data_IF_104078755971
#
_entry.id   IF_104078755971
#
_cell.length_a   1.000
_cell.length_b   1.000
_cell.length_c   1.000
_cell.angle_alpha   90.00
_cell.angle_beta   90.00
_cell.angle_gamma   90.00
#
_symmetry.space_group_name_H-M   'P 1'
#
loop_
_entity.id
_entity.type
_entity.pdbx_description
1 polymer ?
#
# COMPACT_ATOMS: atom_id res chain seq x y z
N UNK A 1 -28.30 2.72 17.10
CA UNK A 1 -26.90 2.47 16.19
C UNK A 1 -26.67 1.45 16.26
N UNK A 2 -26.58 0.59 14.64
CA UNK A 2 -26.15 -0.23 14.22
C UNK A 2 -24.58 -0.72 14.69
N UNK A 3 -24.75 -1.79 15.17
CA UNK A 3 -23.16 -2.37 15.82
C UNK A 3 -22.46 -2.69 14.80
N UNK A 4 -21.48 -2.52 14.26
CA UNK A 4 -20.28 -3.35 13.38
C UNK A 4 -20.18 -4.60 13.83
N UNK A 5 -20.56 -5.42 12.72
CA UNK A 5 -20.11 -7.42 13.22
C UNK A 5 -18.63 -7.84 12.44
N UNK A 6 -18.26 -8.20 13.21
CA UNK A 6 -17.41 -9.11 12.42
C UNK A 6 -17.14 -10.44 12.15
N UNK A 7 -16.52 -10.76 10.34
CA UNK A 7 -16.38 -12.26 10.37
C UNK A 7 -15.34 -12.24 9.83
N UNK A 8 -14.23 -13.34 9.89
CA UNK A 8 -13.49 -13.58 9.05
C UNK A 8 -13.59 -14.93 7.93
N UNK A 9 -12.95 -14.80 6.77
CA UNK A 9 -13.25 -16.24 5.92
C UNK A 9 -11.82 -17.01 5.79
N UNK A 10 -11.18 -18.15 6.29
CA UNK A 10 -10.47 -18.77 6.56
C UNK A 10 -10.41 -19.65 4.82
N UNK A 11 -10.06 -20.30 3.81
CA UNK A 11 -9.79 -21.21 2.65
C UNK A 11 -9.19 -22.27 3.65
N UNK A 12 -10.48 -23.58 3.75
CA UNK A 12 -10.19 -24.93 3.88
C UNK A 12 -8.36 -25.61 3.38
N UNK A 13 -7.61 -26.54 3.91
CA UNK A 13 -6.91 -27.16 3.55
C UNK A 13 -7.63 -27.64 2.36
N UNK A 14 -6.45 -27.76 1.45
CA UNK A 14 -6.43 -28.16 -0.09
C UNK A 14 -6.90 -27.19 -1.44
N UNK A 15 -7.80 -25.98 -0.48
CA UNK A 15 -7.63 -24.30 -1.19
C UNK A 15 -6.73 -23.29 -0.60
N UNK A 16 -5.83 -24.22 0.15
CA UNK A 16 -5.04 -22.78 0.94
C UNK A 16 -4.00 -22.47 0.24
N UNK A 17 -4.08 -22.53 -1.48
CA UNK A 17 -2.51 -22.21 -1.81
C UNK A 17 -2.02 -20.80 -1.64
N UNK A 18 -2.58 -19.64 -1.63
CA UNK A 18 -2.11 -18.33 -1.42
C UNK A 18 -1.25 -18.27 0.29
N UNK A 19 -1.59 -19.20 0.83
CA UNK A 19 -1.11 -19.08 2.02
C UNK A 19 -0.04 -20.36 2.34
N UNK A 20 -0.13 -20.87 1.28
CA UNK A 20 1.25 -22.20 1.58
C UNK A 20 2.35 -21.62 0.77
N UNK A 21 1.84 -20.88 -0.56
CA UNK A 21 2.98 -20.14 -1.05
C UNK A 21 3.55 -19.18 -0.55
N UNK A 22 2.72 -18.01 0.34
CA UNK A 22 3.19 -17.20 0.98
C UNK A 22 3.91 -17.49 1.92
N UNK A 23 4.29 -18.72 2.67
CA UNK A 23 5.08 -19.16 3.49
C UNK A 23 6.30 -19.89 3.23
N UNK A 24 6.39 -20.11 1.80
CA UNK A 24 7.34 -20.36 1.29
C UNK A 24 8.01 -19.56 0.92
N UNK A 25 7.48 -18.28 0.43
CA UNK A 25 7.87 -16.56 -0.29
C UNK A 25 8.52 -16.31 0.58
N UNK A 26 7.65 -16.26 2.35
CA UNK A 26 8.29 -15.54 3.83
C UNK A 26 9.83 -16.44 4.18
N UNK A 27 9.75 -18.00 3.80
CA UNK A 27 11.05 -18.31 4.49
C UNK A 27 11.90 -18.25 3.48
N UNK A 28 11.70 -17.87 1.99
CA UNK A 28 12.64 -17.89 1.12
C UNK A 28 13.42 -16.26 1.70
N UNK A 29 12.20 -15.53 1.71
CA UNK A 29 12.97 -14.28 1.49
C UNK A 29 13.51 -13.46 3.32
N UNK A 30 13.17 -14.43 4.23
CA UNK A 30 13.99 -13.82 5.32
C UNK A 30 15.34 -15.14 5.55
N UNK A 31 15.26 -16.04 5.07
CA UNK A 31 16.19 -17.01 4.66
C UNK A 31 16.12 -18.05 6.27
N UNK A 32 14.99 -18.15 6.90
CA UNK A 32 14.54 -18.95 7.91
C UNK A 32 13.90 -20.16 7.88
N UNK A 33 13.96 -21.25 8.56
CA UNK A 33 13.06 -22.35 8.79
C UNK A 33 12.09 -22.24 10.09
N UNK A 34 12.17 -20.89 10.59
CA UNK A 34 11.24 -20.74 11.82
C UNK A 34 10.00 -20.22 11.59
N UNK A 35 9.64 -20.15 10.67
CA UNK A 35 7.67 -20.10 10.12
C UNK A 35 7.74 -21.64 9.76
N UNK A 36 6.85 -22.01 10.07
CA UNK A 36 6.37 -23.27 10.19
C UNK A 36 4.50 -23.16 9.37
N UNK A 37 4.30 -22.57 9.21
CA UNK A 37 2.80 -22.14 8.70
C UNK A 37 2.26 -20.64 8.44
N UNK A 38 1.57 -20.55 7.62
CA UNK A 38 1.25 -19.03 7.51
C UNK A 38 -0.47 -19.65 7.23
N UNK A 39 -1.35 -18.35 7.96
CA UNK A 39 -3.12 -19.04 7.81
C UNK A 39 -3.05 -17.44 7.12
N UNK A 40 -4.01 -17.54 6.15
CA UNK A 40 -4.67 -15.97 5.89
C UNK A 40 -6.32 -15.82 5.92
N UNK A 41 -6.46 -14.89 7.05
CA UNK A 41 -8.04 -15.10 6.99
C UNK A 41 -8.23 -13.38 6.39
N UNK A 42 -9.41 -13.41 5.35
CA UNK A 42 -10.59 -12.37 4.92
C UNK A 42 -11.19 -11.85 5.97
N UNK A 43 -10.74 -11.04 6.37
CA UNK A 43 -11.43 -10.13 7.73
C UNK A 43 -12.81 -9.10 6.87
N UNK A 44 -13.77 -9.09 7.18
CA UNK A 44 -15.03 -8.06 6.86
C UNK A 44 -15.22 -7.98 8.13
N UNK A 45 -15.34 -6.12 8.48
CA UNK A 45 -16.11 -5.19 9.23
C UNK A 45 -17.38 -4.86 8.83
N UNK A 46 -18.67 -4.99 8.99
CA UNK A 46 -20.11 -4.90 8.29
C UNK A 46 -20.81 -3.60 8.91
N UNK A 47 -21.19 -2.71 9.04
CA UNK A 47 -21.81 -2.20 9.72
C UNK A 47 -23.33 -1.76 8.92
N UNK A 48 -24.83 -1.58 9.55
CA UNK A 48 -25.86 -0.94 8.65
C UNK A 48 -26.64 -2.27 8.01
N UNK A 49 -26.39 -3.24 8.44
CA UNK A 49 -26.89 -4.48 8.68
C UNK A 49 -27.93 -5.35 9.75
N UNK A 50 -28.95 -5.66 8.90
CA UNK A 50 -29.94 -6.51 10.35
C UNK A 50 -29.22 -8.13 9.97
N UNK A 51 -29.66 -8.55 11.10
CA UNK A 51 -29.65 -10.35 11.99
C UNK A 51 -29.56 -10.58 10.57
N UNK A 52 -30.87 -11.17 9.94
CA UNK A 52 -31.41 -11.89 9.20
C UNK A 52 -30.73 -11.65 7.87
N UNK A 53 -29.75 -9.99 7.24
CA UNK A 53 -29.02 -10.30 5.95
C UNK A 53 -27.75 -10.74 6.18
N UNK A 54 -27.53 -10.22 7.54
CA UNK A 54 -26.27 -10.80 7.69
C UNK A 54 -26.12 -12.15 7.71
N UNK A 55 -26.94 -12.91 8.05
CA UNK A 55 -26.64 -14.38 7.97
C UNK A 55 -27.20 -15.15 6.77
N UNK A 56 -27.76 -14.26 6.35
CA UNK A 56 -27.63 -14.55 4.77
C UNK A 56 -26.60 -14.56 3.71
N UNK A 57 -26.26 -13.24 4.21
CA UNK A 57 -24.16 -12.97 3.58
C UNK A 57 -23.70 -13.64 3.48
N UNK A 58 -23.34 -14.75 5.04
CA UNK A 58 -21.97 -15.23 5.58
C UNK A 58 -22.34 -16.71 4.40
N UNK A 59 -22.86 -17.29 3.54
CA UNK A 59 -22.21 -18.12 2.78
C UNK A 59 -22.54 -17.60 1.04
N UNK A 60 -22.98 -16.36 0.70
CA UNK A 60 -23.19 -15.99 -0.38
C UNK A 60 -22.48 -14.90 -0.61
N UNK A 61 -21.86 -14.07 0.39
CA UNK A 61 -20.74 -12.70 -0.13
C UNK A 61 -19.66 -12.52 0.70
N UNK A 62 -19.61 -13.09 2.02
CA UNK A 62 -18.21 -13.32 2.90
C UNK A 62 -17.69 -14.89 2.60
N UNK A 63 -18.25 -16.09 2.22
CA UNK A 63 -17.58 -16.86 1.90
C UNK A 63 -18.31 -17.78 0.90
N UNK A 64 -17.52 -18.60 0.23
CA UNK A 64 -17.07 -19.98 -0.54
C UNK A 64 -17.75 -21.23 0.23
N UNK A 65 -18.75 -21.61 0.64
CA UNK A 65 -18.96 -22.83 1.69
C UNK A 65 -18.39 -23.41 1.67
N UNK A 66 -18.33 -23.97 0.44
CA UNK A 66 -17.02 -25.23 0.05
C UNK A 66 -15.57 -24.83 0.42
N UNK A 67 -15.53 -24.60 -0.38
CA UNK A 67 -13.66 -23.81 -0.04
C UNK A 67 -13.53 -23.00 1.06
N UNK A 68 -14.06 -22.19 1.92
CA UNK A 68 -14.08 -21.39 2.89
C UNK A 68 -14.77 -21.95 4.45
N UNK A 69 -13.77 -21.61 5.52
CA UNK A 69 -14.31 -21.58 6.91
C UNK A 69 -14.53 -20.38 7.15
N UNK A 70 -15.50 -20.06 7.91
CA UNK A 70 -16.33 -19.11 8.66
C UNK A 70 -15.94 -18.73 10.16
N UNK A 71 -15.28 -17.87 11.36
CA UNK A 71 -15.40 -17.48 11.97
C UNK A 71 -16.03 -15.86 12.54
N UNK A 72 -17.06 -16.03 13.53
CA UNK A 72 -17.60 -14.74 13.49
C UNK A 72 -16.70 -14.11 14.92
N UNK A 73 -16.98 -13.19 14.43
CA UNK A 73 -16.00 -11.81 15.99
C UNK A 73 -14.65 -11.95 16.21
N UNK A 74 -14.62 -13.39 16.53
CA UNK A 74 -12.98 -13.92 16.85
C UNK A 74 -12.58 -14.86 16.08
N UNK A 75 -10.69 -15.27 15.74
CA UNK A 75 -10.43 -15.54 15.43
C UNK A 75 -10.40 -17.15 15.80
N UNK A 76 -10.20 -17.97 15.60
CA UNK A 76 -10.26 -19.58 16.21
C UNK A 76 -8.71 -19.39 17.28
N UNK A 77 -8.95 -20.41 18.14
CA UNK A 77 -7.31 -20.11 19.11
C UNK A 77 -6.89 -20.86 18.48
N UNK A 78 -5.23 -20.23 18.46
CA UNK A 78 -4.33 -20.65 17.64
C UNK A 78 -2.52 -20.24 18.56
N UNK A 79 -1.59 -20.67 18.06
CA UNK A 79 -0.46 -20.15 18.82
C UNK A 79 0.53 -19.53 17.34
N UNK A 80 0.10 -17.98 16.98
CA UNK A 80 0.55 -17.52 15.67
C UNK A 80 0.67 -15.87 16.30
N UNK A 81 1.87 -15.72 15.56
CA UNK A 81 1.62 -13.96 16.23
C UNK A 81 1.11 -13.70 14.48
N UNK A 82 0.35 -12.37 14.84
CA UNK A 82 -0.98 -11.98 13.81
C UNK A 82 -0.37 -10.66 12.97
N UNK A 83 -0.42 -10.62 12.21
CA UNK A 83 -0.49 -9.47 11.72
C UNK A 83 -1.88 -9.18 10.44
N UNK A 84 -2.20 -7.61 10.98
CA UNK A 84 -3.61 -7.15 9.49
C UNK A 84 -3.11 -6.34 9.14
N UNK A 85 -3.56 -6.20 7.74
CA UNK A 85 -3.41 -4.92 6.69
C UNK A 85 -4.26 -4.88 6.19
N UNK A 86 -4.66 -3.89 5.97
CA UNK A 86 -5.94 -2.76 4.98
C UNK A 86 -5.24 -1.83 4.35
N UNK A 87 -6.30 -1.34 3.35
CA UNK A 87 -6.07 -0.13 2.39
C UNK A 87 -5.94 0.93 3.49
N UNK A 88 -4.67 1.84 2.85
CA UNK A 88 -5.24 3.56 3.45
C UNK A 88 -6.39 4.02 3.29
N UNK A 89 -6.79 5.12 4.60
CA UNK A 89 -8.03 5.93 4.35
C UNK A 89 -7.87 6.37 2.59
N UNK A 90 -8.86 6.51 1.72
CA UNK A 90 -8.41 7.20 0.59
C UNK A 90 -8.82 6.02 -0.76
N UNK A 91 -7.48 5.07 -0.16
CA UNK A 91 -7.53 3.71 -1.23
C UNK A 91 -8.94 3.08 -1.66
N UNK A 92 -9.32 3.06 -3.04
CA UNK A 92 -10.00 1.83 -3.55
C UNK A 92 -9.96 0.27 -3.17
N UNK A 93 -10.92 0.32 -2.25
CA UNK A 93 -11.24 -1.47 -1.46
C UNK A 93 -12.10 -2.10 -1.98
N UNK A 94 -11.47 -2.30 -4.08
CA UNK A 94 -12.89 -3.41 -4.34
C UNK A 94 -13.22 -4.38 -3.15
N UNK A 95 -12.60 -5.51 -2.45
CA UNK A 95 -13.25 -6.48 -1.98
C UNK A 95 -14.41 -5.68 -0.87
N UNK A 96 -14.10 -4.96 -0.44
CA UNK A 96 -15.33 -3.80 0.72
C UNK A 96 -15.92 -3.17 -0.16
N UNK A 97 -15.89 -2.43 -1.28
CA UNK A 97 -17.21 -2.17 -1.95
C UNK A 97 -17.73 -3.14 -2.94
N UNK A 98 -17.02 -4.35 -3.69
CA UNK A 98 -17.87 -5.11 -4.04
C UNK A 98 -19.25 -5.73 -3.23
N UNK A 99 -17.90 -6.64 -1.67
CA UNK A 99 -18.96 -6.31 -0.63
C UNK A 99 -20.10 -5.82 -0.09
N UNK A 100 -20.09 -4.67 0.12
CA UNK A 100 -21.30 -3.27 0.11
C UNK A 100 -22.41 -3.60 -1.08
N UNK A 101 -21.79 -3.47 -2.28
CA UNK A 101 -23.26 -3.61 -3.70
C UNK A 101 -23.89 -4.70 -3.30
N UNK A 102 -23.02 -6.48 -2.97
CA UNK A 102 -23.83 -6.95 -3.21
C UNK A 102 -25.01 -7.47 -1.68
N UNK A 103 -24.32 -7.10 -0.80
CA UNK A 103 -25.28 -6.59 0.27
C UNK A 103 -26.01 -5.72 0.19
N UNK A 104 -26.34 -5.10 -0.66
CA UNK A 104 -27.81 -3.70 -1.06
C UNK A 104 -28.37 -4.46 -2.12
N UNK A 105 -27.97 -5.23 -2.57
CA UNK A 105 -28.76 -6.51 -3.63
C UNK A 105 -30.10 -7.24 -2.47
N UNK A 106 -29.02 -7.79 -1.69
CA UNK A 106 -29.86 -8.56 -0.55
C UNK A 106 -31.10 -7.50 -0.03
N UNK A 107 -30.99 -6.22 -0.10
CA UNK A 107 -31.72 -5.53 1.14
C UNK A 107 -32.12 -3.50 -0.06
N UNK A 108 -32.37 -4.08 -1.34
CA UNK A 108 -32.60 -2.93 -1.89
C UNK A 108 -33.05 -1.22 -1.21
N UNK A 109 -34.19 -1.69 -0.17
CA UNK A 109 -34.87 -0.38 0.15
C UNK A 109 -34.02 0.02 1.64
N UNK A 110 -33.02 -0.64 2.00
CA UNK A 110 -32.26 -0.25 3.16
C UNK A 110 -30.98 0.91 2.53
N UNK A 111 -30.53 1.77 3.74
CA UNK A 111 -29.26 2.35 2.98
C UNK A 111 -27.92 1.24 3.16
N UNK A 112 -27.09 1.51 1.89
CA UNK A 112 -26.21 0.75 1.08
C UNK A 112 -24.92 0.57 2.95
N UNK A 113 -24.81 -0.70 3.12
CA UNK A 113 -24.32 -1.02 4.31
C UNK A 113 -22.63 -0.63 3.88
N UNK A 114 -22.05 -0.31 4.86
CA UNK A 114 -20.35 -0.09 4.91
C UNK A 114 -19.85 -0.92 5.42
N UNK A 115 -18.49 -1.41 4.99
CA UNK A 115 -17.87 -2.80 4.82
C UNK A 115 -16.40 -1.81 4.54
N UNK A 116 -16.03 -2.65 5.54
CA UNK A 116 -14.00 -2.25 5.81
C UNK A 116 -13.57 -3.99 6.10
N UNK A 117 -12.40 -3.75 4.87
CA UNK A 117 -11.38 -5.42 4.71
C UNK A 117 -10.29 -5.26 5.34
N UNK A 118 -10.06 -5.98 5.59
CA UNK A 118 -8.31 -6.20 5.62
C UNK A 118 -7.75 -7.87 5.47
N UNK A 119 -6.75 -8.63 5.68
CA UNK A 119 -6.12 -9.55 5.65
C UNK A 119 -5.26 -9.92 6.75
N UNK A 120 -5.90 -10.77 7.39
CA UNK A 120 -5.09 -11.39 8.69
C UNK A 120 -4.63 -12.10 8.58
N UNK A 121 -3.10 -12.16 8.63
CA UNK A 121 -1.99 -12.84 8.20
C UNK A 121 -1.44 -13.46 9.80
N UNK A 122 -1.26 -14.98 10.07
CA UNK A 122 -1.34 -15.74 11.10
C UNK A 122 -0.07 -16.51 11.00
N UNK A 123 1.13 -15.74 11.69
CA UNK A 123 2.88 -16.23 11.31
C UNK A 123 2.47 -17.88 12.56
N UNK A 124 2.35 -18.99 12.07
CA UNK A 124 2.66 -19.93 13.13
C UNK A 124 4.44 -20.31 12.94
N UNK A 125 4.75 -20.63 14.40
CA UNK A 125 6.30 -21.26 14.18
C UNK A 125 6.71 -20.47 16.04
N UNK A 126 7.47 -21.58 16.41
CA UNK A 126 8.20 -21.70 17.91
C UNK A 126 9.32 -20.28 18.09
N UNK A 127 10.06 -19.77 16.98
CA UNK A 127 10.89 -18.99 16.79
C UNK A 127 11.42 -18.02 16.15
N UNK A 128 9.79 -17.53 15.75
CA UNK A 128 8.97 -15.86 15.57
C UNK A 128 9.20 -15.31 16.23
N UNK A 129 10.06 -14.09 15.75
CA UNK A 129 10.73 -12.94 16.70
C UNK A 129 9.67 -11.84 16.55
N UNK A 130 9.98 -10.64 17.19
CA UNK A 130 9.01 -9.33 16.85
C UNK A 130 9.81 -9.15 15.72
N UNK A 131 11.35 -8.76 15.15
CA UNK A 131 12.30 -8.53 14.26
C UNK A 131 11.62 -8.98 13.01
N UNK A 132 11.61 -10.22 13.34
CA UNK A 132 10.70 -11.23 11.64
C UNK A 132 9.40 -10.71 11.87
N UNK A 133 8.74 -10.37 12.64
CA UNK A 133 7.34 -10.26 11.86
C UNK A 133 7.65 -8.60 11.39
N UNK A 134 8.35 -7.63 12.08
CA UNK A 134 8.71 -6.34 11.47
C UNK A 134 9.05 -6.47 10.07
N UNK A 135 9.63 -7.43 9.74
CA UNK A 135 10.78 -7.68 8.57
C UNK A 135 9.45 -8.38 7.76
N UNK A 136 8.35 -9.19 8.06
CA UNK A 136 7.44 -9.85 7.24
C UNK A 136 6.46 -8.55 6.97
N UNK A 137 5.98 -7.70 8.13
CA UNK A 137 5.18 -6.05 7.75
C UNK A 137 5.86 -5.48 6.69
N UNK A 138 6.97 -5.51 6.48
CA UNK A 138 7.66 -4.99 5.33
C UNK A 138 7.50 -5.51 4.32
N UNK A 139 7.73 -7.01 4.22
CA UNK A 139 7.55 -7.71 2.97
C UNK A 139 6.51 -7.56 2.81
N UNK A 140 4.79 -7.07 3.32
CA UNK A 140 4.15 -7.59 3.29
C UNK A 140 2.97 -6.06 2.62
N UNK A 141 3.48 -5.43 3.27
CA UNK A 141 2.80 -3.35 3.17
C UNK A 141 3.79 -2.80 2.85
N UNK A 142 3.09 -2.82 1.38
CA UNK A 142 3.36 -1.00 0.23
C UNK A 142 2.64 0.31 1.14
N UNK A 143 3.40 0.97 1.62
CA UNK A 143 3.03 2.13 2.08
C UNK A 143 2.31 2.79 1.52
N UNK A 144 2.18 2.76 0.21
CA UNK A 144 1.83 3.89 -0.51
C UNK A 144 0.13 3.18 -0.92
N UNK A 145 0.01 2.34 -0.52
CA UNK A 145 -1.79 1.67 -0.60
C UNK A 145 -1.84 1.02 0.49
N UNK A 146 -1.64 0.25 1.43
CA UNK A 146 -1.67 -0.05 2.79
C UNK A 146 -1.01 -0.08 3.94
N UNK A 147 -1.57 -0.39 4.84
CA UNK A 147 -1.01 -0.14 6.22
C UNK A 147 -1.29 -1.25 7.18
N UNK A 148 -0.58 -1.47 8.37
CA UNK A 148 -0.90 -2.31 9.80
C UNK A 148 -2.49 -1.91 10.12
N UNK A 149 -3.72 -2.99 9.99
CA UNK A 149 -4.59 -2.44 10.61
C UNK A 149 -4.84 -2.75 12.02
N UNK A 150 -5.41 -2.18 12.60
CA UNK A 150 -5.98 -2.66 14.39
C UNK A 150 -6.14 -4.27 14.16
N UNK A 151 -5.92 -5.00 15.31
CA UNK A 151 -6.87 -6.10 15.19
C UNK A 151 -8.13 -5.81 15.96
N UNK A 152 -8.33 -4.58 16.94
CA UNK A 152 -10.13 -4.39 17.87
C UNK A 152 -10.68 -4.19 16.66
N UNK A 153 -12.13 -4.20 17.12
CA UNK A 153 -12.66 -4.31 16.27
C UNK A 153 -13.21 -2.63 16.40
N UNK A 154 -14.15 -1.79 15.25
CA UNK A 154 -14.01 -0.51 15.43
C UNK A 154 -15.17 -0.36 16.06
N UNK A 155 -15.73 0.59 16.61
CA UNK A 155 -17.39 1.12 16.83
C UNK A 155 -18.27 2.10 16.13
N UNK A 156 -17.25 2.12 14.72
CA UNK A 156 -18.33 2.30 13.37
C UNK A 156 -17.15 2.49 12.80
N UNK A 157 -17.73 1.64 11.30
CA UNK A 157 -16.86 2.33 9.72
C UNK A 157 -17.18 3.87 9.66
N UNK A 158 -17.75 4.60 10.29
CA UNK A 158 -17.78 6.19 9.26
C UNK A 158 -15.89 6.41 9.62
N UNK A 159 -15.96 7.11 8.42
CA UNK A 159 -14.54 7.97 8.04
C UNK A 159 -14.91 8.92 8.68
N UNK A 160 -14.22 9.40 9.63
CA UNK A 160 -13.96 10.90 9.91
C UNK A 160 -12.42 10.93 9.04
N UNK A 161 -12.24 11.86 8.47
CA UNK A 161 -10.98 12.39 7.35
C UNK A 161 -11.09 13.56 8.21
N UNK A 162 -9.59 13.92 8.58
CA UNK A 162 -9.07 15.39 8.78
C UNK A 162 -9.25 16.06 7.55
N UNK A 163 -9.79 17.46 7.50
CA UNK A 163 -9.38 18.38 6.85
C UNK A 163 -8.32 18.81 6.40
N UNK A 164 -7.63 18.54 5.06
CA UNK A 164 -5.75 18.75 5.03
C UNK A 164 -5.92 20.12 5.41
N UNK A 165 -4.61 20.62 5.37
CA UNK A 165 -4.49 21.65 5.49
C UNK A 165 -4.12 21.91 4.03
N UNK A 166 -4.36 23.77 4.03
CA UNK A 166 -4.11 24.17 2.29
C UNK A 166 -2.75 23.98 2.34
N UNK A 167 -2.55 24.02 0.61
CA UNK A 167 -1.48 23.44 0.06
C UNK A 167 -0.06 24.47 0.33
N UNK A 168 0.97 24.20 0.92
CA UNK A 168 1.37 25.46 1.34
C UNK A 168 2.56 25.76 0.16
N UNK A 169 2.97 27.53 0.39
CA UNK A 169 3.49 27.85 -0.90
C UNK A 169 4.87 28.00 -0.06
N UNK A 170 5.76 27.70 -1.01
CA UNK A 170 7.16 27.49 -1.09
C UNK A 170 7.46 29.06 -0.64
N UNK A 171 7.77 29.94 0.37
CA UNK A 171 7.61 31.25 0.91
C UNK A 171 9.34 31.43 0.48
N UNK A 172 9.32 32.39 -0.06
CA UNK A 172 11.09 32.99 -0.31
C UNK A 172 11.60 32.59 -1.93
N UNK A 173 10.55 31.04 -2.12
CA UNK A 173 10.98 30.45 -3.71
C UNK A 173 11.93 31.32 -5.06
N UNK A 174 10.80 32.85 -5.13
CA UNK A 174 11.54 33.50 -5.98
C UNK A 174 12.61 34.49 -5.93
N UNK A 175 13.47 34.57 -4.35
CA UNK A 175 14.42 35.08 -3.97
C UNK A 175 15.89 34.20 -3.79
N UNK A 176 15.26 33.06 -3.31
CA UNK A 176 16.17 31.34 -3.77
C UNK A 176 17.55 31.68 -4.54
N UNK A 177 18.74 31.59 -4.10
CA UNK A 177 19.74 31.50 -4.66
C UNK A 177 20.20 30.29 -5.46
N UNK A 178 21.01 29.70 -6.15
CA UNK A 178 21.08 29.09 -7.19
C UNK A 178 21.22 27.87 -6.26
N UNK A 179 22.07 27.90 -5.29
CA UNK A 179 22.69 27.02 -4.53
C UNK A 179 21.71 26.17 -3.30
N UNK A 180 20.76 27.16 -2.70
CA UNK A 180 19.43 26.72 -2.33
C UNK A 180 18.67 26.21 -3.03
N UNK A 181 18.23 26.46 -4.42
CA UNK A 181 17.23 25.61 -5.04
C UNK A 181 18.60 24.16 -5.95
N UNK A 182 19.60 24.12 -5.86
CA UNK A 182 20.44 23.07 -6.29
C UNK A 182 19.68 21.79 -4.53
N UNK A 183 19.99 22.33 -3.72
CA UNK A 183 19.48 21.63 -1.90
C UNK A 183 18.65 21.67 -2.22
N UNK A 184 17.55 21.86 -2.25
CA UNK A 184 16.04 21.89 -2.99
C UNK A 184 15.88 20.75 -3.47
N UNK A 185 16.13 21.07 -4.91
CA UNK A 185 16.17 20.19 -6.06
C UNK A 185 16.39 18.31 -5.11
N UNK A 186 17.57 18.21 -4.61
CA UNK A 186 18.23 17.14 -3.69
C UNK A 186 17.29 16.73 -2.55
N UNK A 187 16.58 17.72 -1.55
CA UNK A 187 15.40 17.52 -0.69
C UNK A 187 14.38 17.18 -0.78
N UNK A 188 13.84 17.55 -1.94
CA UNK A 188 12.68 17.12 -2.76
C UNK A 188 12.23 15.79 -3.25
N UNK A 189 13.37 15.57 -3.71
CA UNK A 189 13.68 14.00 -4.31
C UNK A 189 13.29 14.76 -6.07
N UNK A 190 13.39 15.84 -6.58
CA UNK A 190 13.14 16.51 -7.74
C UNK A 190 13.86 15.47 -9.42
N UNK A 191 13.29 14.88 -10.17
CA UNK A 191 13.42 14.74 -11.19
C UNK A 191 14.22 15.89 -12.59
N UNK A 192 14.22 16.90 -11.96
CA UNK A 192 14.75 18.37 -12.73
C UNK A 192 15.57 18.64 -12.37
N UNK A 193 16.52 19.05 -13.05
CA UNK A 193 18.04 20.19 -12.84
C UNK A 193 17.93 20.90 -11.86
N UNK A 194 19.07 21.44 -11.49
CA UNK A 194 19.07 22.88 -10.71
C UNK A 194 18.99 23.57 -11.52
N UNK A 195 19.37 23.38 -12.77
CA UNK A 195 19.46 24.89 -13.59
C UNK A 195 17.49 24.99 -14.06
N UNK A 196 17.12 23.93 -14.56
CA UNK A 196 15.27 23.74 -14.42
C UNK A 196 14.81 24.40 -13.64
N UNK A 197 15.07 24.26 -12.23
CA UNK A 197 14.48 24.59 -11.18
C UNK A 197 14.96 26.41 -11.16
N UNK A 198 16.16 26.71 -11.43
CA UNK A 198 16.37 28.31 -11.62
C UNK A 198 15.71 28.95 -12.54
N UNK A 199 15.20 28.04 -13.93
CA UNK A 199 14.47 28.83 -14.92
C UNK A 199 13.16 28.81 -14.47
N UNK A 200 12.66 27.88 -13.59
CA UNK A 200 11.36 28.09 -13.12
C UNK A 200 11.12 29.21 -11.88
N UNK A 201 12.19 29.18 -11.22
CA UNK A 201 12.71 30.61 -10.30
C UNK A 201 12.49 31.89 -10.96
N UNK A 202 12.96 31.92 -12.22
CA UNK A 202 12.80 33.09 -12.76
C UNK A 202 11.80 33.60 -13.79
N UNK A 203 10.66 32.30 -13.91
CA UNK A 203 9.23 32.68 -14.67
C UNK A 203 8.75 32.99 -13.46
N UNK A 204 8.53 32.59 -12.03
CA UNK A 204 7.59 32.93 -11.25
C UNK A 204 8.14 34.31 -10.37
N UNK A 205 9.25 34.31 -10.43
CA UNK A 205 9.77 35.83 -10.37
C UNK A 205 9.00 37.06 -10.97
N UNK A 206 9.63 36.78 -12.53
CA UNK A 206 9.30 38.15 -13.52
C UNK A 206 7.97 37.69 -14.29
N UNK A 207 7.20 36.60 -14.41
CA UNK A 207 6.06 36.88 -14.78
C UNK A 207 4.85 36.42 -14.31
N UNK A 208 4.81 35.48 -13.09
CA UNK A 208 4.01 35.00 -11.62
C UNK A 208 3.79 36.32 -10.88
N UNK A 209 4.90 36.49 -10.69
CA UNK A 209 5.42 37.79 -9.42
C UNK A 209 4.79 37.35 -7.99
N UNK A 210 4.65 35.89 -7.74
CA UNK A 210 4.17 35.35 -6.42
C UNK A 210 5.10 33.78 -6.29
N UNK A 211 5.26 33.65 -5.24
CA UNK A 211 6.11 32.20 -5.56
C UNK A 211 5.00 31.03 -5.18
N UNK A 212 5.42 29.98 -5.51
CA UNK A 212 4.86 28.89 -6.20
C UNK A 212 4.24 27.85 -5.02
N UNK A 213 3.09 27.10 -5.25
CA UNK A 213 2.74 25.68 -4.08
C UNK A 213 3.87 25.28 -4.76
N UNK A 214 3.75 24.18 -3.20
CA UNK A 214 4.30 22.88 -3.75
C UNK A 214 3.65 22.09 -4.50
N UNK A 215 2.46 21.61 -4.87
CA UNK A 215 1.75 21.41 -5.75
C UNK A 215 1.91 21.49 -6.91
N UNK A 216 2.02 23.46 -7.71
CA UNK A 216 2.56 23.67 -8.32
C UNK A 216 4.32 23.08 -8.62
N UNK A 217 5.37 23.30 -7.99
CA UNK A 217 6.49 22.52 -8.36
C UNK A 217 6.27 21.34 -8.63
N UNK A 218 5.47 20.63 -7.59
CA UNK A 218 5.41 18.58 -8.31
C UNK A 218 5.14 18.44 -9.57
N UNK A 219 3.60 19.41 -9.94
CA UNK A 219 3.12 19.00 -11.24
C UNK A 219 4.57 19.37 -12.16
N UNK A 220 5.36 20.26 -12.14
CA UNK A 220 6.28 21.26 -13.38
C UNK A 220 7.26 19.71 -13.38
N UNK A 221 7.92 19.34 -12.02
CA UNK A 221 8.81 18.28 -11.98
C UNK A 221 7.97 17.18 -12.51
N UNK A 222 6.78 16.67 -12.71
CA UNK A 222 6.29 15.76 -12.87
C UNK A 222 6.34 15.70 -14.97
N UNK A 223 6.36 16.59 -15.37
CA UNK A 223 6.34 16.98 -16.61
C UNK A 223 8.03 17.45 -17.13
N UNK A 224 8.63 17.22 -16.31
CA UNK A 224 9.98 17.15 -16.56
C UNK A 224 10.62 15.31 -16.16
N UNK A 225 9.87 14.66 -15.89
CA UNK A 225 10.26 13.58 -15.93
C UNK A 225 10.57 12.95 -16.91
N UNK A 226 11.53 11.64 -16.73
CA UNK A 226 11.87 10.98 -17.97
C UNK A 226 10.22 10.73 -18.33
N UNK A 227 9.74 9.92 -18.88
CA UNK A 227 8.64 9.68 -19.14
C UNK A 227 7.92 10.49 -20.56
N UNK A 228 8.03 12.02 -20.09
CA UNK A 228 7.52 12.53 -21.06
C UNK A 228 9.44 13.83 -21.48
N UNK A 229 10.60 13.49 -21.56
CA UNK A 229 11.37 13.68 -21.87
C UNK A 229 12.63 12.77 -22.62
N UNK A 230 12.05 13.24 -23.51
CA UNK A 230 13.49 12.20 -24.48
C UNK A 230 14.85 12.54 -24.55
N UNK A 231 15.05 13.71 -23.58
CA UNK A 231 16.48 13.70 -24.08
C UNK A 231 17.53 12.72 -23.40
N UNK A 232 17.26 11.76 -22.93
CA UNK A 232 18.12 10.66 -22.35
C UNK A 232 18.11 9.35 -23.59
N UNK A 233 17.32 9.64 -25.20
CA UNK A 233 18.11 9.15 -26.22
C UNK A 233 19.29 9.85 -26.91
N UNK A 234 19.76 10.94 -26.34
CA UNK A 234 21.17 11.72 -26.78
C UNK A 234 22.00 11.49 -25.98
N UNK A 235 21.75 11.17 -24.85
CA UNK A 235 22.80 10.73 -24.14
C UNK A 235 24.32 10.26 -24.54
N UNK A 236 25.41 10.43 -24.58
CA UNK A 236 26.30 10.08 -24.70
C UNK A 236 26.59 8.98 -23.81
N UNK A 237 27.26 8.24 -23.71
CA UNK A 237 27.87 7.14 -22.31
C UNK A 237 29.68 7.40 -22.60
N UNK A 238 30.36 7.64 -22.12
CA UNK A 238 31.74 8.03 -22.18
C UNK A 238 32.43 6.67 -21.58
N UNK A 239 32.17 6.34 -20.61
CA UNK A 239 32.32 5.45 -19.28
C UNK A 239 31.94 4.52 -18.82
N UNK A 240 31.54 3.36 -18.50
CA UNK A 240 30.97 2.50 -17.74
C UNK A 240 31.88 1.60 -16.40
N UNK A 241 31.75 1.69 -15.02
CA UNK A 241 32.26 0.66 -14.34
C UNK A 241 31.51 -0.21 -13.54
N UNK A 242 31.51 -0.81 -13.10
CA UNK A 242 31.33 -2.15 -12.87
C UNK A 242 32.26 -2.11 -11.29
N UNK A 243 30.87 -1.89 -10.07
CA UNK A 243 31.00 -2.11 -8.62
C UNK A 243 30.96 -3.65 -8.15
N UNK A 244 32.01 -3.96 -7.02
CA UNK A 244 32.10 -5.36 -6.87
C UNK A 244 31.12 -6.05 -5.75
N UNK A 245 30.75 -6.68 -6.40
CA UNK A 245 29.45 -7.05 -5.72
C UNK A 245 28.85 -8.49 -5.77
N UNK A 246 27.46 -9.35 -5.28
CA UNK A 246 27.41 -10.23 -6.28
C UNK A 246 26.69 -10.47 -7.27
N UNK A 247 26.08 -9.52 -8.12
CA UNK A 247 25.82 -9.71 -9.13
C UNK A 247 26.70 -9.03 -10.17
N UNK A 248 27.90 -8.78 -9.81
CA UNK A 248 29.14 -7.86 -10.80
C UNK A 248 29.05 -8.70 -11.74
N UNK A 249 29.71 -10.18 -12.02
CA UNK A 249 29.60 -11.07 -12.92
C UNK A 249 28.49 -11.38 -13.57
N UNK A 250 27.39 -11.44 -13.38
CA UNK A 250 26.07 -11.39 -14.67
C UNK A 250 25.52 -10.26 -15.09
N UNK A 251 25.41 -8.97 -14.76
CA UNK A 251 25.62 -7.62 -15.12
C UNK A 251 26.45 -7.68 -16.37
N UNK A 252 28.04 -7.42 -15.75
CA UNK A 252 28.74 -7.24 -16.91
C UNK A 252 28.94 -7.98 -17.99
N UNK A 253 28.14 -9.63 -18.13
CA UNK A 253 28.44 -10.15 -18.89
C UNK A 253 26.79 -9.87 -20.45
N UNK A 254 25.53 -9.56 -19.24
CA UNK A 254 24.72 -9.13 -19.82
C UNK A 254 25.23 -7.61 -20.81
N UNK A 255 25.88 -7.13 -20.47
CA UNK A 255 26.41 -5.62 -21.33
C UNK A 255 27.44 -5.96 -22.00
N UNK A 256 28.36 -7.13 -21.85
CA UNK A 256 29.63 -7.57 -23.04
C UNK A 256 28.43 -8.39 -23.90
N UNK A 257 27.34 -8.93 -23.84
CA UNK A 257 26.47 -9.34 -24.67
C UNK A 257 26.18 -8.35 -26.04
N UNK A 258 25.26 -7.52 -25.13
CA UNK A 258 24.42 -5.96 -25.56
C UNK A 258 25.47 -5.10 -26.47
N UNK A 259 26.55 -4.88 -25.99
CA UNK A 259 28.10 -4.32 -26.95
C UNK A 259 28.09 -4.66 -28.11
#
# INVERSE_FOLDING_TARGET
MSQVRRIYAEKRPGYDVAARQLCDELREALGTDAITRVRVFQRYDVEGLSDEAFDCARGIIFSEPNADVLYDETLPQMDARLLAVEYLPGQYDQRADSASQCLQLLSPEQARPKVACAKVYAIEGNRVTGEMMDAIAHHLINPVEARQASMEKPETLEMTADVPDDVAVVAGFTQMSDKELSAMVARMGMAMSAEDLCFCRDYFRDTEKRDPSVTELRAIDTYWSDHCRHTTFLTAIDEITFDDGRFTAPVKAAYELYI
#
